data_IF_554403475070
#
_entry.id   IF_554403475070
#
_cell.length_a   1.000
_cell.length_b   1.000
_cell.length_c   1.000
_cell.angle_alpha   90.00
_cell.angle_beta   90.00
_cell.angle_gamma   90.00
#
_symmetry.space_group_name_H-M   'P 1'
#
loop_
_entity.id
_entity.type
_entity.pdbx_description
1 polymer ?
#
# COMPACT_ATOMS: atom_id res chain seq x y z
N UNK A 1 3.14 -15.67 -6.85
CA UNK A 1 3.83 -14.45 -7.36
C UNK A 1 5.21 -14.16 -8.12
N UNK A 2 5.39 -13.90 -9.37
CA UNK A 2 6.36 -14.01 -9.55
C UNK A 2 6.68 -12.52 -10.22
N UNK A 3 6.71 -11.55 -9.59
CA UNK A 3 6.79 -9.82 -10.19
C UNK A 3 7.36 -9.24 -9.26
N UNK A 4 7.19 -8.24 -9.74
CA UNK A 4 8.78 -7.14 -8.80
C UNK A 4 7.80 -5.93 -8.38
N UNK A 5 6.30 -5.97 -8.35
CA UNK A 5 5.85 -4.71 -7.67
C UNK A 5 4.61 -5.06 -6.46
N UNK A 6 5.24 -4.85 -4.89
CA UNK A 6 4.61 -4.98 -3.73
C UNK A 6 3.46 -3.89 -3.81
N UNK A 7 2.32 -4.47 -3.30
CA UNK A 7 1.18 -3.99 -2.90
C UNK A 7 0.08 -3.79 -1.63
N UNK A 8 0.30 -2.23 -1.18
CA UNK A 8 -0.47 -1.65 -0.24
C UNK A 8 -1.50 -1.10 0.00
N UNK A 9 -2.94 -2.43 -0.13
CA UNK A 9 -4.25 -2.04 -0.38
C UNK A 9 -5.25 -2.10 0.78
N UNK A 10 -6.15 -1.86 0.91
CA UNK A 10 -7.10 -1.83 1.59
C UNK A 10 -8.44 -2.71 1.66
N UNK A 11 -9.09 -4.05 1.96
CA UNK A 11 -10.09 -4.44 1.22
C UNK A 11 -9.31 -5.65 0.13
N UNK A 12 -10.50 -6.70 -0.13
CA UNK A 12 -9.87 -7.59 -1.32
C UNK A 12 -10.31 -7.10 -2.34
N UNK A 13 -11.18 -6.39 -2.22
CA UNK A 13 -12.18 -6.10 -3.73
C UNK A 13 -11.01 -5.30 -4.28
N UNK A 14 -10.90 -4.30 -3.57
CA UNK A 14 -8.93 -3.25 -4.30
C UNK A 14 -8.10 -3.87 -4.54
N UNK A 15 -7.78 -4.98 -3.74
CA UNK A 15 -6.30 -5.58 -3.39
C UNK A 15 -6.54 -6.18 -5.18
N UNK A 16 -7.21 -7.45 -5.29
CA UNK A 16 -7.19 -7.88 -6.82
C UNK A 16 -7.70 -7.09 -7.91
N UNK A 17 -8.43 -6.15 -8.04
CA UNK A 17 -8.44 -4.60 -8.59
C UNK A 17 -6.91 -4.45 -9.14
N UNK A 18 -6.56 -3.92 -8.30
CA UNK A 18 -5.00 -3.17 -7.75
C UNK A 18 -4.36 -3.97 -8.67
N UNK A 19 -4.05 -5.76 -8.57
CA UNK A 19 -3.06 -6.70 -8.82
C UNK A 19 -3.33 -6.69 -10.46
N UNK A 20 -4.74 -6.81 -10.94
CA UNK A 20 -5.28 -6.80 -12.21
C UNK A 20 -4.59 -5.72 -13.02
N UNK A 21 -4.97 -4.74 -12.17
CA UNK A 21 -4.28 -3.11 -13.05
C UNK A 21 -3.05 -3.55 -13.37
N UNK A 22 -2.04 -3.54 -12.85
CA UNK A 22 -0.69 -4.12 -12.50
C UNK A 22 -0.48 -4.94 -13.90
N UNK A 23 -1.15 -5.85 -13.90
CA UNK A 23 -0.75 -7.21 -15.26
C UNK A 23 -1.61 -6.92 -16.22
N UNK A 24 -2.29 -5.55 -16.99
CA UNK A 24 -3.14 -5.36 -17.55
C UNK A 24 -1.87 -4.30 -18.39
N UNK A 25 -1.31 -3.77 -17.57
CA UNK A 25 -0.21 -2.49 -17.78
C UNK A 25 0.90 -3.17 -18.00
N UNK A 26 1.03 -4.92 -17.98
CA UNK A 26 2.50 -5.38 -18.68
C UNK A 26 3.31 -5.41 -16.87
N UNK A 27 2.99 -5.08 -16.01
CA UNK A 27 3.58 -5.41 -15.11
C UNK A 27 3.40 -6.44 -14.35
N UNK A 28 4.26 -6.99 -12.86
CA UNK A 28 3.22 -8.34 -12.51
C UNK A 28 3.80 -8.00 -10.82
N UNK A 29 2.54 -8.26 -10.08
CA UNK A 29 2.56 -8.07 -8.75
C UNK A 29 3.70 -9.40 -7.95
N UNK A 30 4.19 -8.51 -7.31
CA UNK A 30 5.61 -9.66 -6.11
C UNK A 30 4.89 -10.10 -5.15
N UNK A 31 4.20 -9.24 -4.16
CA UNK A 31 3.29 -9.71 -3.56
C UNK A 31 1.95 -8.67 -3.12
N UNK A 32 1.08 -8.73 -2.27
CA UNK A 32 -0.16 -7.86 -1.25
C UNK A 32 0.37 -8.01 -0.01
N UNK A 33 -0.51 -7.05 0.96
CA UNK A 33 -1.15 -6.61 1.81
C UNK A 33 -1.76 -5.95 1.71
N UNK A 34 -3.25 -6.84 2.54
CA UNK A 34 -4.18 -5.84 3.22
C UNK A 34 -4.31 -5.40 4.30
N UNK A 35 -4.52 -4.01 4.33
CA UNK A 35 -4.79 -3.78 5.44
C UNK A 35 -5.91 -3.30 6.26
N UNK A 36 -6.70 -3.32 7.45
CA UNK A 36 -7.67 -2.52 7.84
C UNK A 36 -8.00 -1.61 8.50
N UNK A 37 -9.21 -1.00 8.68
CA UNK A 37 -9.63 -0.29 8.65
C UNK A 37 -9.15 1.09 9.84
N UNK A 38 -8.47 0.18 10.86
CA UNK A 38 -7.97 0.82 11.64
C UNK A 38 -6.87 0.66 12.01
N UNK A 39 -6.04 0.52 10.54
CA UNK A 39 -3.85 0.81 11.27
C UNK A 39 -3.55 1.66 11.36
N UNK A 40 -2.82 1.27 12.37
CA UNK A 40 -2.02 2.49 13.02
C UNK A 40 -1.20 2.46 12.25
N UNK A 41 -0.11 3.92 12.40
CA UNK A 41 1.26 4.01 11.81
C UNK A 41 2.11 2.76 11.68
N UNK A 42 2.64 2.62 13.07
CA UNK A 42 3.27 1.17 13.35
C UNK A 42 2.72 -0.36 12.26
N UNK A 43 1.25 -0.17 12.36
CA UNK A 43 1.16 -1.54 11.47
C UNK A 43 1.40 -1.11 10.14
N UNK A 44 1.12 0.21 9.51
CA UNK A 44 1.84 0.63 8.40
C UNK A 44 3.48 -0.07 8.09
N UNK A 45 4.25 0.33 9.21
CA UNK A 45 5.37 -0.04 9.09
C UNK A 45 5.85 -1.44 9.22
N UNK A 46 5.51 -2.06 9.57
CA UNK A 46 5.31 -3.70 9.84
C UNK A 46 4.79 -3.99 8.65
N UNK A 47 3.75 -3.49 7.44
CA UNK A 47 3.28 -4.00 6.43
C UNK A 47 4.43 -3.83 5.51
N UNK A 48 4.88 -2.69 5.70
CA UNK A 48 6.31 -2.37 4.74
C UNK A 48 7.37 -3.35 4.44
N UNK A 49 7.66 -3.55 6.22
CA UNK A 49 8.61 -4.81 6.09
C UNK A 49 8.39 -6.27 5.54
N UNK A 50 6.97 -6.26 5.51
CA UNK A 50 6.89 -7.73 5.01
C UNK A 50 6.68 -7.70 3.70
N UNK A 51 6.05 -6.14 3.03
CA UNK A 51 6.00 -6.72 1.53
C UNK A 51 7.95 -6.46 1.48
N UNK A 52 8.74 -5.57 1.38
CA UNK A 52 10.04 -5.47 1.41
C UNK A 52 10.91 -6.75 1.90
N UNK A 53 10.61 -7.81 2.47
CA UNK A 53 11.18 -8.86 2.80
C UNK A 53 11.02 -10.06 1.23
N UNK A 54 10.38 -9.43 0.55
CA UNK A 54 10.11 -10.25 -0.48
C UNK A 54 11.13 -9.55 -1.71
N UNK A 55 12.26 -10.29 -1.30
CA UNK A 55 13.87 -9.48 -2.91
C UNK A 55 13.21 -8.85 -4.22
N UNK A 56 12.39 -9.55 -4.57
CA UNK A 56 11.64 -9.50 -5.81
C UNK A 56 11.05 -8.01 -5.84
N UNK A 57 10.67 -7.44 -4.68
CA UNK A 57 9.89 -5.83 -4.91
C UNK A 57 10.92 -4.85 -5.16
N UNK A 58 10.86 -4.14 -6.15
CA UNK A 58 11.72 -2.88 -7.02
C UNK A 58 10.46 -1.80 -6.78
N UNK A 59 9.47 -2.25 -6.50
CA UNK A 59 8.26 -0.74 -6.46
C UNK A 59 7.28 -1.29 -5.43
N UNK A 60 6.65 -0.34 -5.15
CA UNK A 60 5.72 -0.54 -4.03
C UNK A 60 4.33 0.49 -4.41
N UNK A 61 3.63 -0.29 -5.00
CA UNK A 61 2.26 0.51 -5.17
C UNK A 61 1.60 0.73 -4.05
N UNK A 62 0.90 1.46 -3.44
CA UNK A 62 -0.16 1.76 -2.43
C UNK A 62 -1.29 2.20 -3.40
N UNK A 63 -2.29 1.50 -2.88
CA UNK A 63 -3.20 2.36 -3.19
C UNK A 63 -4.49 1.64 -2.32
N UNK A 64 -5.09 3.12 -1.80
CA UNK A 64 -5.80 3.08 -0.36
C UNK A 64 -7.05 4.19 -0.49
N UNK A 65 -8.15 3.40 0.13
CA UNK A 65 -9.33 4.15 -0.10
C UNK A 65 -10.13 4.44 1.49
N UNK A 66 -10.01 5.80 1.46
CA UNK A 66 -10.41 6.29 2.79
C UNK A 66 -11.69 6.40 3.44
N UNK A 67 -12.41 5.35 3.13
CA UNK A 67 -13.70 5.32 3.74
C UNK A 67 -13.78 5.35 5.15
N UNK A 68 -13.59 4.05 5.80
CA UNK A 68 -13.49 4.02 6.92
C UNK A 68 -12.23 4.39 8.00
N UNK A 69 -11.23 3.90 6.90
CA UNK A 69 -9.75 4.22 6.89
C UNK A 69 -9.33 5.69 7.20
N UNK A 70 -8.55 5.97 7.99
CA UNK A 70 -7.48 7.49 7.99
C UNK A 70 -6.88 7.43 7.57
N UNK A 71 -6.97 8.23 6.23
CA UNK A 71 -6.13 8.76 5.45
C UNK A 71 -4.57 9.37 5.84
N UNK A 72 -5.12 10.08 6.59
CA UNK A 72 -4.05 10.58 7.39
C UNK A 72 -2.86 9.32 8.38
N UNK A 73 -3.34 9.23 8.96
CA UNK A 73 -2.68 8.04 9.74
C UNK A 73 -1.97 7.11 8.89
N UNK A 74 -2.32 6.80 7.49
CA UNK A 74 -1.91 5.84 6.73
C UNK A 74 -0.69 6.60 6.17
N UNK A 75 -0.90 8.29 5.69
CA UNK A 75 0.25 8.85 4.79
C UNK A 75 1.39 9.22 5.92
N UNK A 76 1.02 9.11 7.69
CA UNK A 76 1.94 9.42 8.61
C UNK A 76 3.09 7.84 8.30
N UNK A 77 2.31 7.22 8.63
CA UNK A 77 2.68 5.66 8.14
C UNK A 77 3.87 5.19 7.36
N UNK A 78 3.16 5.74 6.16
CA UNK A 78 4.19 5.70 4.72
C UNK A 78 5.40 6.40 4.92
N UNK A 79 5.56 7.63 5.90
CA UNK A 79 6.77 8.66 5.86
C UNK A 79 7.34 7.47 6.78
N UNK A 80 7.00 7.29 8.08
CA UNK A 80 7.77 6.41 8.98
C UNK A 80 8.23 5.62 8.44
N UNK A 81 7.77 4.88 7.51
CA UNK A 81 8.12 3.33 7.87
C UNK A 81 9.25 3.49 6.30
N UNK A 82 9.16 4.48 5.42
CA UNK A 82 10.02 4.90 4.45
C UNK A 82 11.30 5.64 5.21
N UNK A 83 11.22 6.00 6.35
CA UNK A 83 12.49 6.64 6.98
C UNK A 83 12.73 5.62 7.90
N UNK A 84 12.22 5.22 8.66
CA UNK A 84 12.61 3.80 9.97
C UNK A 84 13.76 2.56 8.56
N UNK A 85 12.72 2.68 7.78
CA UNK A 85 13.85 0.85 6.82
C UNK A 85 14.60 1.47 5.82
N UNK A 86 14.80 3.07 5.66
CA UNK A 86 15.59 3.56 4.78
C UNK A 86 15.43 3.15 3.40
N UNK A 87 14.42 3.24 3.03
CA UNK A 87 13.60 2.43 1.29
C UNK A 87 14.26 3.24 0.78
N UNK A 88 15.00 2.31 -0.29
CA UNK A 88 15.28 2.49 -1.64
C UNK A 88 14.93 2.64 -3.08
N UNK A 89 13.47 1.68 -2.63
CA UNK A 89 12.47 1.58 -4.02
C UNK A 89 11.76 2.36 -3.82
N UNK A 90 11.14 3.00 -5.18
CA UNK A 90 10.46 4.07 -5.58
C UNK A 90 8.53 3.46 -4.86
N UNK A 91 8.35 4.57 -4.46
CA UNK A 91 6.89 4.11 -3.12
C UNK A 91 6.28 5.20 -4.63
N UNK A 92 4.85 4.14 -4.77
CA UNK A 92 3.82 4.96 -5.39
C UNK A 92 2.69 4.97 -4.60
N UNK A 93 2.07 6.52 -4.33
CA UNK A 93 0.98 6.38 -3.41
C UNK A 93 -0.46 7.11 -4.16
N UNK A 94 -1.46 6.57 -4.06
CA UNK A 94 -2.63 6.98 -4.05
C UNK A 94 -3.52 6.78 -2.97
N UNK A 95 -3.89 7.91 -2.36
CA UNK A 95 -4.99 7.96 -1.27
C UNK A 95 -6.12 8.80 -1.93
N UNK A 96 -7.56 7.87 -1.18
CA UNK A 96 -8.73 8.90 -1.99
C UNK A 96 -9.42 8.71 -0.47
N UNK A 97 -9.77 9.97 -0.23
CA UNK A 97 -10.44 10.07 0.88
C UNK A 97 -12.21 10.33 0.28
N UNK A 98 -13.12 9.89 1.01
CA UNK A 98 -14.51 10.11 0.81
C UNK A 98 -14.82 11.51 1.28
N UNK A 99 -15.20 12.36 0.54
CA UNK A 99 -15.74 13.20 0.37
C UNK A 99 -17.11 13.15 1.53
N UNK A 100 -17.30 12.88 2.67
CA UNK A 100 -18.67 13.09 3.55
C UNK A 100 -18.11 13.69 5.00
N UNK A 101 -17.45 14.71 4.97
CA UNK A 101 -17.33 15.64 5.57
C UNK A 101 -17.05 17.10 5.10
N UNK A 102 -18.37 17.72 4.34
CA UNK A 102 -18.21 19.04 4.42
C UNK A 102 -19.68 19.03 4.19
N UNK A 103 -20.57 19.05 5.28
CA UNK A 103 -21.52 19.80 5.97
C UNK A 103 -21.48 19.98 7.75
#
# INVERSE_FOLDING_TARGET
FAGSIGCLVNGAGLAMATMDIIKLHGGEPANFLDVGGGATAAQVTEAFKIITSDSKVQAILVNIFGGIMRCDVIAEGIIEAAQELHLKIPIVVRLQVNQQSAL
#
